data_IF_086886956391
#
_entry.id   IF_086886956391
#
_cell.length_a   1.000
_cell.length_b   1.000
_cell.length_c   1.000
_cell.angle_alpha   90.00
_cell.angle_beta   90.00
_cell.angle_gamma   90.00
#
_symmetry.space_group_name_H-M   'P 1'
#
loop_
_entity.id
_entity.type
_entity.pdbx_description
1 polymer ?
#
# COMPACT_ATOMS: atom_id res chain seq x y z
N UNK A 1 -9.57 8.77 13.15
CA UNK A 1 -9.26 8.48 11.32
C UNK A 1 -10.81 7.98 11.17
N UNK A 2 -11.49 8.64 10.10
CA UNK A 2 -12.71 8.11 9.06
C UNK A 2 -12.15 7.51 8.58
N UNK A 3 -13.09 5.64 8.90
CA UNK A 3 -13.00 4.55 7.75
C UNK A 3 -13.59 5.57 6.62
N UNK A 4 -13.29 5.12 5.41
CA UNK A 4 -14.30 5.13 4.50
C UNK A 4 -14.70 3.76 4.22
N UNK A 5 -16.09 3.27 4.56
CA UNK A 5 -16.43 2.16 3.84
C UNK A 5 -16.73 2.16 2.61
N UNK A 6 -16.00 1.82 1.86
CA UNK A 6 -16.21 1.87 -0.14
C UNK A 6 -17.22 0.78 0.11
N UNK A 7 -18.45 0.82 -0.81
CA UNK A 7 -19.63 -0.37 -0.68
C UNK A 7 -18.79 -1.63 -1.82
N UNK A 8 -19.13 -3.28 -1.75
CA UNK A 8 -18.52 -3.97 -2.24
C UNK A 8 -19.93 -3.77 -3.89
N UNK A 9 -19.72 -3.08 -4.58
CA UNK A 9 -20.45 -2.09 -5.73
C UNK A 9 -19.30 -2.77 -6.61
N UNK A 10 -19.96 -3.59 -7.77
CA UNK A 10 -18.87 -4.12 -8.98
C UNK A 10 -18.07 -2.99 -9.33
N UNK A 11 -17.00 -2.46 -8.91
CA UNK A 11 -15.91 -1.56 -9.39
C UNK A 11 -15.35 -1.78 -10.54
N UNK A 12 -15.15 -0.85 -11.33
CA UNK A 12 -14.49 -0.86 -12.61
C UNK A 12 -12.82 -1.15 -12.79
N UNK A 13 -11.85 -1.83 -13.72
CA UNK A 13 -10.53 -1.71 -12.87
C UNK A 13 -9.61 -1.22 -12.61
N UNK A 14 -9.96 -0.03 -12.97
CA UNK A 14 -9.62 1.43 -12.41
C UNK A 14 -9.87 1.77 -11.37
N UNK A 15 -10.48 1.84 -10.93
CA UNK A 15 -11.79 1.73 -9.15
C UNK A 15 -10.92 0.44 -8.57
N UNK A 16 -10.86 -0.58 -8.74
CA UNK A 16 -10.38 -1.92 -8.16
C UNK A 16 -9.18 -1.81 -7.86
N UNK A 17 -8.35 -1.19 -8.75
CA UNK A 17 -6.79 -0.90 -8.49
C UNK A 17 -6.07 0.28 -7.39
N UNK A 18 -7.07 1.32 -7.96
CA UNK A 18 -7.01 2.46 -6.34
C UNK A 18 -7.46 1.73 -5.14
N UNK A 19 -8.50 1.13 -4.91
CA UNK A 19 -8.86 0.46 -3.39
C UNK A 19 -7.70 -0.41 -3.37
N UNK A 20 -6.84 -1.15 -4.19
CA UNK A 20 -5.88 -1.95 -3.59
C UNK A 20 -4.71 -1.39 -3.30
N UNK A 21 -4.55 -0.27 -3.96
CA UNK A 21 -3.67 0.83 -3.37
C UNK A 21 -3.39 1.87 -2.43
N UNK A 22 -4.80 1.92 -2.23
CA UNK A 22 -5.40 2.40 -0.51
C UNK A 22 -5.22 1.16 0.34
N UNK A 23 -5.29 0.34 0.25
CA UNK A 23 -5.51 -1.23 0.99
C UNK A 23 -3.83 -0.99 1.39
N UNK A 24 -3.07 -1.62 0.53
CA UNK A 24 -1.67 -1.96 0.64
C UNK A 24 -1.29 -0.51 1.42
N UNK A 25 -1.12 0.57 0.85
CA UNK A 25 -1.19 1.58 1.54
C UNK A 25 -0.88 1.89 2.94
N UNK A 26 -1.87 1.37 3.51
CA UNK A 26 -2.68 1.27 5.00
C UNK A 26 -1.81 -0.07 5.05
N UNK A 27 -2.09 -0.93 4.52
CA UNK A 27 -1.51 -2.25 5.58
C UNK A 27 -0.15 -1.77 6.06
N UNK A 28 0.86 -1.29 5.01
CA UNK A 28 2.10 -1.16 4.99
C UNK A 28 2.16 0.11 6.36
N UNK A 29 1.19 1.01 6.67
CA UNK A 29 0.98 1.79 7.26
C UNK A 29 1.16 1.39 9.00
N UNK A 30 0.26 0.21 8.61
CA UNK A 30 -0.03 -0.35 9.93
C UNK A 30 1.55 -1.65 10.36
N UNK A 31 1.84 -1.86 9.47
CA UNK A 31 2.81 -2.80 9.37
C UNK A 31 4.32 -1.65 10.18
N UNK A 32 4.36 -0.75 9.54
CA UNK A 32 5.57 0.16 9.68
C UNK A 32 5.32 0.39 11.63
N UNK A 33 4.34 0.72 11.46
CA UNK A 33 3.71 1.40 13.12
C UNK A 33 4.29 0.18 14.31
N UNK A 34 4.02 -1.07 13.91
CA UNK A 34 4.42 -2.40 14.21
C UNK A 34 5.84 -2.29 14.61
N UNK A 35 6.43 -2.09 13.59
CA UNK A 35 7.86 -2.13 13.75
C UNK A 35 8.56 -1.16 14.67
N UNK A 36 8.20 0.17 14.37
CA UNK A 36 8.22 1.31 14.91
C UNK A 36 7.85 0.85 16.79
N UNK A 37 6.98 0.56 16.96
CA UNK A 37 6.80 -0.19 18.55
C UNK A 37 7.86 -1.38 18.41
N UNK A 38 8.36 -2.13 17.98
CA UNK A 38 9.11 -3.22 18.27
C UNK A 38 8.25 -4.74 18.09
N UNK A 39 7.20 -4.87 17.83
CA UNK A 39 5.94 -5.13 18.04
C UNK A 39 6.36 -6.38 16.83
N UNK A 40 7.06 -5.81 15.10
CA UNK A 40 6.77 -6.47 14.57
C UNK A 40 7.49 -7.72 14.38
N UNK A 41 7.01 -9.44 14.03
CA UNK A 41 7.24 -10.32 13.75
C UNK A 41 7.71 -10.62 12.20
N UNK A 42 8.78 -11.86 11.97
CA UNK A 42 9.60 -11.84 10.75
C UNK A 42 8.50 -12.34 9.35
N UNK A 43 6.64 -12.45 10.03
CA UNK A 43 6.03 -12.93 9.50
C UNK A 43 5.20 -11.50 8.68
N UNK A 44 5.52 -10.53 9.47
CA UNK A 44 5.20 -9.26 9.37
C UNK A 44 6.30 -8.30 8.64
N UNK A 45 7.59 -8.42 9.10
CA UNK A 45 8.47 -8.23 8.23
C UNK A 45 8.78 -8.88 6.30
N UNK A 46 8.43 -10.08 6.20
CA UNK A 46 8.01 -10.61 5.01
C UNK A 46 7.00 -9.96 4.22
N UNK A 47 5.83 -9.72 5.47
CA UNK A 47 4.55 -9.05 4.03
C UNK A 47 5.23 -7.62 4.31
N UNK A 48 5.71 -6.61 4.63
CA UNK A 48 5.84 -5.52 4.23
C UNK A 48 6.88 -5.54 3.08
N UNK A 49 7.91 -6.39 3.03
CA UNK A 49 8.85 -6.46 1.49
C UNK A 49 7.54 -6.71 0.46
N UNK A 50 6.66 -7.61 0.61
CA UNK A 50 6.04 -8.25 -0.69
C UNK A 50 5.14 -6.93 -1.17
N UNK A 51 4.56 -5.86 0.29
CA UNK A 51 3.94 -5.04 -0.22
C UNK A 51 3.71 -3.36 -0.48
N UNK A 52 5.47 -3.45 -0.25
CA UNK A 52 6.38 -2.49 -0.92
C UNK A 52 6.61 -2.86 -2.51
N UNK A 53 6.93 -4.10 -3.20
CA UNK A 53 7.43 -4.50 -4.37
C UNK A 53 5.86 -4.68 -5.40
N UNK A 54 5.23 -4.99 -4.36
CA UNK A 54 3.50 -4.42 -5.46
C UNK A 54 3.39 -3.32 -5.54
N UNK A 55 3.47 -2.26 -4.52
CA UNK A 55 3.44 -0.70 -5.08
C UNK A 55 4.75 -0.30 -6.20
N UNK A 56 5.55 -0.63 -6.15
CA UNK A 56 6.45 -0.62 -6.76
C UNK A 56 6.70 -1.03 -8.10
N UNK A 57 5.85 -2.47 -8.20
CA UNK A 57 5.18 -2.99 -9.72
C UNK A 57 4.18 -2.13 -10.31
N UNK A 58 3.39 -2.02 -9.37
CA UNK A 58 2.22 -0.65 -9.53
C UNK A 58 2.39 0.30 -10.37
N UNK A 59 3.48 0.84 -9.30
CA UNK A 59 4.16 2.69 -9.87
C UNK A 59 4.83 2.45 -11.42
N UNK A 60 5.93 1.55 -11.26
CA UNK A 60 6.18 1.08 -12.82
C UNK A 60 5.83 0.62 -14.11
N UNK A 61 4.46 0.20 -13.87
CA UNK A 61 3.31 -0.32 -14.92
C UNK A 61 2.56 0.47 -15.45
N UNK A 62 2.06 1.16 -14.52
CA UNK A 62 0.33 1.63 -14.72
C UNK A 62 0.94 3.31 -14.49
N UNK A 63 1.06 3.91 -15.89
CA UNK A 63 0.97 5.34 -16.07
C UNK A 63 0.96 6.39 -15.60
N UNK A 64 -0.40 6.34 -15.20
CA UNK A 64 -1.27 6.85 -14.14
C UNK A 64 -0.76 6.78 -12.64
N UNK A 65 0.08 6.11 -12.27
CA UNK A 65 0.19 6.01 -11.22
C UNK A 65 0.59 6.94 -10.01
N UNK A 66 1.29 7.80 -10.25
CA UNK A 66 1.82 9.23 -9.83
C UNK A 66 0.73 9.92 -9.64
N UNK A 67 0.29 10.27 -10.79
CA UNK A 67 -1.46 11.24 -10.59
C UNK A 67 -2.76 10.78 -9.66
N UNK A 68 -2.40 9.57 -9.32
CA UNK A 68 -3.23 8.67 -8.26
C UNK A 68 -2.87 8.41 -7.34
N UNK A 69 -1.62 9.06 -6.54
CA UNK A 69 -1.12 9.24 -5.36
C UNK A 69 0.10 8.64 -5.16
N UNK A 70 0.43 7.71 -6.08
CA UNK A 70 1.77 6.90 -5.86
C UNK A 70 2.84 7.82 -6.38
N UNK A 71 3.27 9.01 -6.15
CA UNK A 71 4.24 10.58 -6.55
C UNK A 71 5.03 10.46 -5.19
N UNK A 72 5.62 9.13 -4.71
CA UNK A 72 6.76 9.33 -3.87
C UNK A 72 7.42 8.22 -3.72
N UNK A 73 8.22 8.16 -3.58
CA UNK A 73 9.93 7.45 -3.26
C UNK A 73 9.01 5.84 -1.64
N UNK A 74 8.52 4.88 -2.42
CA UNK A 74 8.08 3.59 -1.75
C UNK A 74 9.15 3.41 -0.85
N UNK A 75 10.86 3.21 -1.09
CA UNK A 75 11.29 2.27 0.03
C UNK A 75 12.14 3.65 1.14
N UNK A 76 11.80 4.89 0.80
CA UNK A 76 12.16 5.96 1.28
C UNK A 76 10.84 6.17 2.43
N UNK A 77 9.51 5.67 2.05
CA UNK A 77 8.35 5.90 3.07
C UNK A 77 8.08 4.52 3.68
N UNK A 78 8.67 3.74 3.42
CA UNK A 78 7.93 1.80 4.01
C UNK A 78 9.23 1.47 4.12
N UNK A 79 10.69 1.72 4.31
CA UNK A 79 11.68 1.01 4.43
C UNK A 79 11.56 -0.35 4.71
N UNK A 80 12.42 -1.05 3.95
CA UNK A 80 12.68 -2.85 4.26
C UNK A 80 13.82 -3.14 4.61
#
# INVERSE_FOLDING_TARGET
MKIKSRSMIPAEARETLLDLIDEITSSLEELQNSEESGELDLYGEGAKAVYVELLEFIQQRWKESEEQGLDFDIEERFPV
#
